data_IF_590361083222
#
_entry.id   IF_590361083222
#
_cell.length_a   1.000
_cell.length_b   1.000
_cell.length_c   1.000
_cell.angle_alpha   90.00
_cell.angle_beta   90.00
_cell.angle_gamma   90.00
#
_symmetry.space_group_name_H-M   'P 1'
#
loop_
_entity.id
_entity.type
_entity.pdbx_description
1 polymer ?
#
# COMPACT_ATOMS: atom_id res chain seq x y z
N UNK A 1 -20.59 -12.67 -1.51
CA UNK A 1 -20.72 -12.94 -3.12
C UNK A 1 -19.70 -12.14 -3.77
N UNK A 2 -19.57 -10.81 -3.45
CA UNK A 2 -18.79 -9.77 -4.04
C UNK A 2 -17.23 -10.11 -3.61
N UNK A 3 -16.73 -10.97 -2.71
CA UNK A 3 -15.24 -11.33 -2.89
C UNK A 3 -15.01 -12.19 -3.63
N UNK A 4 -16.42 -13.15 -4.29
CA UNK A 4 -15.93 -14.41 -5.18
C UNK A 4 -15.94 -13.99 -6.41
N UNK A 5 -16.67 -12.59 -6.83
CA UNK A 5 -16.78 -11.95 -8.08
C UNK A 5 -15.05 -10.83 -8.14
N UNK A 6 -14.50 -10.64 -7.22
CA UNK A 6 -13.41 -9.78 -7.03
C UNK A 6 -12.29 -10.82 -7.11
N UNK A 7 -11.81 -11.82 -6.58
CA UNK A 7 -11.45 -12.83 -6.69
C UNK A 7 -11.12 -13.75 -8.17
N UNK A 8 -12.28 -13.94 -8.70
CA UNK A 8 -12.55 -14.66 -10.21
C UNK A 8 -12.27 -13.65 -10.98
N UNK A 9 -12.09 -11.66 -10.69
CA UNK A 9 -11.93 -10.97 -12.15
C UNK A 9 -10.40 -10.65 -11.57
N UNK A 10 -9.59 -10.54 -10.44
CA UNK A 10 -8.15 -10.67 -10.13
C UNK A 10 -7.84 -11.97 -10.49
N UNK A 11 -7.89 -12.91 -10.48
CA UNK A 11 -7.51 -14.42 -11.12
C UNK A 11 -7.83 -14.63 -12.64
N UNK A 12 -8.82 -13.90 -13.34
CA UNK A 12 -8.78 -13.27 -14.67
C UNK A 12 -7.82 -12.60 -15.42
N UNK A 13 -7.42 -11.23 -14.76
CA UNK A 13 -6.86 -10.36 -14.98
C UNK A 13 -5.44 -10.91 -14.74
N UNK A 14 -4.94 -11.59 -13.55
CA UNK A 14 -3.36 -12.12 -13.49
C UNK A 14 -3.45 -13.23 -14.74
N UNK A 15 -4.20 -14.03 -14.92
CA UNK A 15 -4.02 -15.03 -15.95
C UNK A 15 -4.09 -14.78 -17.68
N UNK A 16 -4.68 -13.98 -17.65
CA UNK A 16 -4.55 -13.19 -18.79
C UNK A 16 -3.93 -12.27 -19.36
N UNK A 17 -3.39 -11.42 -18.19
CA UNK A 17 -2.46 -10.69 -18.48
C UNK A 17 -1.34 -10.23 -17.67
N UNK A 18 -0.61 -11.79 -17.23
CA UNK A 18 0.25 -11.96 -17.13
C UNK A 18 1.08 -12.36 -17.95
N UNK A 19 1.52 -11.57 -18.73
CA UNK A 19 2.60 -11.92 -20.12
C UNK A 19 3.98 -12.38 -18.91
N UNK A 20 4.70 -13.01 -19.45
CA UNK A 20 5.56 -13.99 -19.28
C UNK A 20 6.57 -12.74 -18.63
N UNK A 21 7.24 -13.18 -17.43
CA UNK A 21 8.21 -12.01 -16.67
C UNK A 21 9.35 -11.99 -17.75
N UNK A 22 9.93 -10.53 -17.45
CA UNK A 22 10.88 -10.48 -18.70
C UNK A 22 12.18 -11.26 -18.85
N UNK A 23 12.40 -11.92 -19.32
CA UNK A 23 13.53 -12.93 -18.44
C UNK A 23 15.00 -12.32 -18.54
N UNK A 24 15.47 -11.02 -18.38
CA UNK A 24 16.25 -10.08 -18.32
C UNK A 24 16.69 -9.33 -16.93
N UNK A 25 15.20 -9.57 -16.30
CA UNK A 25 15.22 -8.55 -14.98
C UNK A 25 16.34 -9.55 -14.31
N UNK A 26 16.74 -8.75 -13.47
CA UNK A 26 17.68 -9.10 -12.32
C UNK A 26 16.63 -9.26 -11.37
N UNK A 27 16.90 -10.29 -10.47
CA UNK A 27 16.13 -10.64 -9.11
C UNK A 27 16.42 -9.92 -8.24
N UNK A 28 15.11 -9.19 -7.55
CA UNK A 28 15.36 -8.02 -6.38
C UNK A 28 15.09 -9.06 -5.05
N UNK A 29 15.63 -8.45 -3.87
CA UNK A 29 15.53 -8.98 -2.66
C UNK A 29 14.48 -8.73 -1.87
N UNK A 30 13.34 -9.41 -1.65
CA UNK A 30 12.06 -9.18 -1.41
C UNK A 30 12.33 -7.71 -0.30
N UNK A 31 12.93 -7.63 0.48
CA UNK A 31 13.09 -6.38 1.76
C UNK A 31 14.36 -6.04 0.99
N UNK A 32 14.76 -4.66 1.14
CA UNK A 32 16.12 -4.23 0.85
C UNK A 32 16.26 -2.47 1.69
N UNK A 33 17.05 -2.12 1.97
CA UNK A 33 17.10 -1.03 3.07
C UNK A 33 17.92 -0.44 1.63
N UNK A 34 17.42 0.51 1.47
CA UNK A 34 17.39 1.32 0.15
C UNK A 34 18.31 2.91 0.92
N UNK A 35 18.09 3.20 2.37
CA UNK A 35 18.87 4.63 2.89
C UNK A 35 18.80 4.16 4.56
N UNK A 36 18.98 4.95 5.61
CA UNK A 36 19.13 5.51 6.76
C UNK A 36 17.38 5.38 6.67
N UNK A 37 16.90 5.62 5.78
CA UNK A 37 15.11 6.57 6.08
C UNK A 37 14.56 5.55 5.04
N UNK A 38 14.63 4.85 4.03
CA UNK A 38 13.83 3.88 3.60
C UNK A 38 14.00 2.73 3.20
N UNK A 39 13.31 1.78 3.43
CA UNK A 39 13.32 0.70 3.29
C UNK A 39 12.61 -0.23 1.99
N UNK A 40 12.43 -0.82 0.94
CA UNK A 40 11.85 -1.26 -0.14
C UNK A 40 11.49 -2.59 0.27
N UNK A 41 9.87 -2.90 0.71
CA UNK A 41 9.27 -4.54 0.56
C UNK A 41 8.52 -4.17 -0.94
N UNK A 42 8.66 -5.63 -1.29
CA UNK A 42 7.81 -5.89 -2.91
C UNK A 42 6.74 -6.59 -2.39
N UNK A 43 5.67 -6.06 -3.49
CA UNK A 43 4.16 -6.34 -3.38
C UNK A 43 4.04 -7.79 -3.77
N UNK A 44 5.58 -8.58 -3.78
CA UNK A 44 4.81 -10.17 -4.28
C UNK A 44 4.04 -10.47 -5.25
N UNK A 45 3.71 -9.47 -6.36
CA UNK A 45 2.73 -9.62 -7.59
C UNK A 45 3.69 -10.07 -8.72
N UNK A 46 5.23 -10.32 -9.21
CA UNK A 46 5.41 -9.77 -10.28
C UNK A 46 4.40 -10.72 -11.78
N UNK A 47 4.20 -9.57 -12.63
CA UNK A 47 4.01 -9.40 -14.10
C UNK A 47 4.43 -8.68 -14.96
N UNK A 48 3.56 -8.40 -15.95
CA UNK A 48 4.05 -8.18 -17.44
C UNK A 48 4.22 -6.40 -17.05
N UNK A 49 3.39 -6.02 -16.16
CA UNK A 49 3.09 -4.62 -15.64
C UNK A 49 3.86 -4.26 -14.57
N UNK A 50 4.13 -5.16 -13.39
CA UNK A 50 4.84 -4.93 -11.90
C UNK A 50 5.88 -5.38 -12.30
N UNK A 51 6.52 -6.15 -13.16
CA UNK A 51 7.58 -6.44 -13.58
C UNK A 51 8.10 -7.55 -11.94
N UNK A 52 9.26 -7.29 -11.11
CA UNK A 52 9.66 -7.58 -10.14
C UNK A 52 8.72 -8.04 -8.96
N UNK A 53 7.46 -7.05 -9.34
CA UNK A 53 6.61 -6.46 -8.57
C UNK A 53 6.51 -4.98 -8.05
N UNK A 54 5.54 -4.94 -7.54
CA UNK A 54 5.11 -3.43 -7.07
C UNK A 54 5.79 -2.97 -5.59
N UNK A 55 6.53 -2.01 -5.73
CA UNK A 55 7.45 -1.44 -4.83
C UNK A 55 6.38 -0.54 -3.88
N UNK A 56 6.80 -0.95 -2.47
CA UNK A 56 6.10 -0.21 -1.16
C UNK A 56 7.08 0.25 -0.66
N UNK A 57 7.44 0.97 0.39
CA UNK A 57 8.15 1.33 1.51
C UNK A 57 7.76 1.42 2.24
N UNK A 58 8.65 1.54 3.31
CA UNK A 58 8.77 2.26 4.59
C UNK A 58 9.92 3.16 4.58
N UNK A 59 9.30 4.39 5.27
CA UNK A 59 9.75 5.76 5.31
C UNK A 59 9.96 6.48 6.44
N UNK A 60 11.05 6.93 7.24
CA UNK A 60 11.02 7.84 8.66
C UNK A 60 12.40 6.84 8.99
N UNK A 61 12.02 7.37 10.52
CA UNK A 61 13.03 6.93 11.36
C UNK A 61 12.54 6.49 12.61
N UNK A 62 12.93 5.46 13.82
CA UNK A 62 12.30 5.47 14.44
C UNK A 62 11.58 4.21 14.54
N UNK A 63 10.50 4.20 15.47
CA UNK A 63 9.71 3.16 15.99
C UNK A 63 8.57 3.80 15.67
N UNK A 64 7.99 4.54 14.37
CA UNK A 64 6.85 5.00 14.09
C UNK A 64 7.39 5.90 12.33
N UNK A 65 6.75 4.78 11.43
CA UNK A 65 7.38 5.15 10.15
C UNK A 65 5.79 5.78 9.16
N UNK A 66 6.37 6.20 8.34
CA UNK A 66 4.95 6.00 7.00
C UNK A 66 5.21 4.55 6.15
N UNK A 67 4.19 3.98 5.82
CA UNK A 67 4.19 3.27 4.97
C UNK A 67 3.48 3.96 3.25
N UNK A 68 4.23 3.62 2.45
CA UNK A 68 4.14 4.32 1.11
C UNK A 68 3.86 2.76 0.47
N UNK A 69 2.02 2.88 -0.35
CA UNK A 69 1.44 1.49 -0.80
C UNK A 69 1.40 0.26 0.02
N UNK A 70 0.27 -0.46 -0.72
CA UNK A 70 -0.14 -1.37 -0.08
C UNK A 70 -0.13 -2.86 -0.50
N UNK A 71 0.61 -2.91 -1.97
CA UNK A 71 0.59 -3.44 -2.46
C UNK A 71 -0.79 -4.11 -3.13
N UNK A 72 -1.05 -5.04 -3.59
CA UNK A 72 -2.44 -5.82 -4.62
C UNK A 72 -3.23 -6.68 -3.12
N UNK A 73 -2.45 -7.00 -1.82
CA UNK A 73 -3.39 -7.99 -0.72
C UNK A 73 -2.96 -9.13 -1.58
N UNK A 74 -1.77 -9.39 -1.71
CA UNK A 74 -1.02 -10.72 -1.40
C UNK A 74 -0.69 -10.98 -0.17
N UNK A 75 -0.69 -12.19 0.66
CA UNK A 75 -1.10 -12.77 1.69
C UNK A 75 0.96 -12.69 2.17
N UNK A 76 2.08 -13.06 0.96
CA UNK A 76 3.30 -12.77 0.95
C UNK A 76 3.32 -11.25 1.40
N UNK A 77 3.19 -10.51 0.82
CA UNK A 77 3.60 -9.69 1.27
C UNK A 77 3.31 -9.10 2.70
N UNK A 78 2.02 -9.59 3.23
CA UNK A 78 1.78 -8.90 4.43
C UNK A 78 2.68 -9.23 5.34
N UNK A 79 3.45 -10.66 5.11
CA UNK A 79 4.09 -11.03 5.82
C UNK A 79 5.52 -10.33 5.84
N UNK A 80 5.99 -9.92 4.64
CA UNK A 80 7.20 -9.72 4.49
C UNK A 80 7.17 -8.32 4.61
N UNK A 81 6.35 -7.05 5.20
CA UNK A 81 5.88 -5.93 5.54
C UNK A 81 6.03 -6.27 7.45
N UNK A 82 5.35 -7.25 7.88
CA UNK A 82 5.82 -7.58 9.51
C UNK A 82 6.88 -7.75 9.43
N UNK A 83 7.82 -8.65 9.03
CA UNK A 83 9.25 -8.37 8.81
C UNK A 83 10.12 -7.66 8.90
N UNK A 84 10.03 -6.92 8.12
CA UNK A 84 10.29 -5.81 7.31
C UNK A 84 10.62 -4.34 9.04
N UNK A 85 8.61 -4.49 9.76
CA UNK A 85 8.43 -3.64 10.19
C UNK A 85 9.47 -4.26 11.94
N UNK A 86 9.41 -5.53 11.83
CA UNK A 86 10.21 -6.09 13.10
C UNK A 86 11.66 -6.04 12.85
N UNK A 87 12.57 -6.02 11.47
CA UNK A 87 14.13 -5.95 11.90
C UNK A 87 13.81 -4.41 11.96
N UNK A 88 13.20 -3.53 11.72
CA UNK A 88 13.45 -2.51 11.39
C UNK A 88 13.32 -1.78 12.93
N UNK A 89 12.90 -1.82 13.48
CA UNK A 89 12.32 -1.81 15.11
C UNK A 89 11.31 -1.09 15.15
N UNK A 90 10.05 -0.86 13.75
CA UNK A 90 9.01 -0.04 14.23
C UNK A 90 7.41 -0.91 14.34
N UNK A 91 7.43 -0.20 15.85
CA UNK A 91 6.01 -0.61 16.45
C UNK A 91 4.50 -0.01 15.77
N UNK A 92 4.90 0.72 14.98
CA UNK A 92 3.62 1.78 14.52
C UNK A 92 3.97 2.53 13.21
N UNK A 93 2.96 2.65 12.31
CA UNK A 93 2.92 3.71 11.72
C UNK A 93 1.82 4.96 12.01
N UNK A 94 2.92 6.12 11.14
CA UNK A 94 2.26 7.27 11.38
C UNK A 94 1.03 7.39 10.32
N UNK A 95 1.34 6.73 9.47
CA UNK A 95 -0.01 6.76 8.42
C UNK A 95 0.92 5.71 6.81
N UNK A 96 -0.63 5.63 6.40
CA UNK A 96 -0.37 5.46 4.90
C UNK A 96 -0.32 6.12 3.83
N UNK A 97 0.49 6.28 2.91
CA UNK A 97 0.21 6.97 1.73
C UNK A 97 -0.09 6.28 0.22
N UNK A 98 -1.16 6.65 0.14
CA UNK A 98 -1.35 6.00 -1.54
C UNK A 98 -1.11 6.99 -2.62
N UNK A 99 0.13 6.29 -3.46
CA UNK A 99 0.28 7.29 -4.16
C UNK A 99 -0.77 7.68 -5.86
N UNK A 100 -1.49 6.26 -6.00
CA UNK A 100 -2.72 6.33 -6.89
C UNK A 100 -3.45 5.26 -7.08
N UNK A 101 -4.89 5.25 -7.09
CA UNK A 101 -5.71 4.17 -7.33
C UNK A 101 -5.37 2.80 -8.01
N UNK A 102 -4.18 2.25 -8.43
CA UNK A 102 -4.51 1.07 -8.86
C UNK A 102 -4.40 0.52 -7.71
N UNK A 103 -4.88 -0.89 -8.24
CA UNK A 103 -4.94 -2.59 -7.60
C UNK A 103 -3.94 -2.77 -7.03
N UNK A 104 -2.74 -2.65 -7.42
CA UNK A 104 -1.65 -3.31 -7.19
C UNK A 104 -0.89 -2.35 -6.13
N UNK A 105 -1.43 -1.20 -5.79
CA UNK A 105 -0.66 -0.10 -4.64
C UNK A 105 -1.92 0.18 -3.80
N UNK A 106 -3.04 0.08 -3.95
CA UNK A 106 -4.23 -0.18 -3.20
C UNK A 106 -4.79 -1.25 -2.07
N UNK A 107 -4.62 -2.52 -3.07
CA UNK A 107 -5.54 -3.58 -2.73
C UNK A 107 -5.07 -4.27 -1.21
N UNK A 108 -3.96 -3.83 -1.02
CA UNK A 108 -3.76 -4.34 0.26
C UNK A 108 -4.05 -3.88 1.64
N UNK A 109 -4.42 -2.72 1.58
CA UNK A 109 -4.66 -1.63 2.80
C UNK A 109 -5.33 -2.25 3.34
N UNK A 110 -6.73 -3.12 3.37
CA UNK A 110 -7.28 -4.27 4.51
C UNK A 110 -6.20 -5.00 5.34
N UNK A 111 -5.86 -5.94 4.74
CA UNK A 111 -4.51 -6.60 5.37
C UNK A 111 -3.45 -6.19 5.71
N UNK A 112 -3.22 -4.69 5.33
CA UNK A 112 -2.10 -4.49 6.17
C UNK A 112 -2.56 -3.61 7.66
N UNK A 113 -4.27 -3.02 7.26
CA UNK A 113 -5.10 -2.70 8.81
C UNK A 113 -5.20 -3.94 9.28
N UNK A 114 -5.54 -5.06 8.97
CA UNK A 114 -5.61 -6.46 9.84
C UNK A 114 -4.38 -6.90 11.17
N UNK A 115 -3.26 -6.84 10.12
CA UNK A 115 -1.79 -7.06 10.74
C UNK A 115 -1.48 -6.33 11.54
N UNK A 116 -1.63 -4.66 11.25
CA UNK A 116 -1.53 -3.60 12.76
C UNK A 116 -2.07 -3.98 13.38
N UNK A 117 -3.61 -4.63 13.11
CA UNK A 117 -4.64 -4.47 14.54
C UNK A 117 -4.08 -5.99 15.15
N UNK A 118 -3.20 -6.56 14.91
CA UNK A 118 -3.01 -7.91 15.33
C UNK A 118 -1.59 -7.94 16.23
N UNK A 119 -0.90 -6.57 15.85
CA UNK A 119 0.39 -6.15 16.55
C UNK A 119 0.05 -5.46 17.59
N UNK A 120 -1.27 -5.16 17.80
CA UNK A 120 -1.42 -4.10 18.90
C UNK A 120 -1.47 -2.72 18.27
N UNK A 121 -1.25 -2.53 17.22
CA UNK A 121 -1.07 -0.84 17.02
C UNK A 121 -2.44 -0.38 17.01
N UNK A 122 -3.03 0.19 18.03
CA UNK A 122 -4.03 1.31 18.40
C UNK A 122 -3.96 2.35 17.69
N UNK A 123 -2.92 2.69 16.81
CA UNK A 123 -3.21 4.21 16.64
C UNK A 123 -4.35 4.00 15.00
N UNK A 124 -4.85 5.44 14.76
CA UNK A 124 -5.96 5.09 13.04
C UNK A 124 -4.76 4.97 12.68
N UNK A 125 -4.38 4.29 11.37
CA UNK A 125 -3.81 4.35 10.35
C UNK A 125 -4.76 5.43 9.60
N UNK A 126 -3.84 6.34 9.31
CA UNK A 126 -4.29 7.25 8.19
C UNK A 126 -3.78 6.90 6.64
N UNK A 127 -4.84 6.39 5.46
CA UNK A 127 -4.48 6.61 5.08
C UNK A 127 -5.02 8.03 3.40
N UNK A 128 -3.46 8.43 2.84
CA UNK A 128 -4.05 9.47 2.00
C UNK A 128 -3.63 9.20 1.04
N UNK A 129 -4.71 10.01 -0.12
CA UNK A 129 -4.46 9.93 -1.38
C UNK A 129 -4.50 11.53 -1.99
N UNK A 130 -3.43 11.74 -2.69
CA UNK A 130 -2.88 12.99 -3.25
C UNK A 130 -4.20 13.13 -4.38
N UNK A 131 -5.35 13.89 -3.69
CA UNK A 131 -5.88 14.46 -5.15
C UNK A 131 -5.95 15.47 -6.25
N UNK A 132 -5.08 14.91 -7.50
CA UNK A 132 -4.95 16.38 -8.23
C UNK A 132 -6.23 16.77 -9.08
N UNK A 133 -6.78 18.48 -8.36
CA UNK A 133 -8.07 18.96 -8.60
C UNK A 133 -7.78 19.53 -10.37
N UNK A 134 -8.01 18.47 -11.11
CA UNK A 134 -8.03 18.67 -12.44
C UNK A 134 -9.49 17.94 -13.06
N UNK A 135 -10.35 18.75 -12.81
CA UNK A 135 -11.82 17.87 -13.58
C UNK A 135 -12.40 17.43 -12.96
N UNK A 136 -13.29 17.62 -11.76
CA UNK A 136 -14.54 17.58 -11.37
C UNK A 136 -14.38 15.75 -10.61
N UNK A 137 -13.47 15.26 -10.85
CA UNK A 137 -13.55 14.02 -9.66
C UNK A 137 -14.13 13.77 -7.79
N UNK A 138 -15.23 13.36 -7.94
CA UNK A 138 -15.49 13.21 -6.20
C UNK A 138 -14.70 12.60 -5.79
N UNK A 139 -14.19 13.36 -4.27
CA UNK A 139 -13.40 12.79 -2.97
C UNK A 139 -14.44 11.54 -3.24
N UNK A 140 -13.63 10.42 -3.04
CA UNK A 140 -13.55 9.06 -2.16
C UNK A 140 -13.87 9.22 -0.71
N UNK A 141 -15.05 8.99 0.18
CA UNK A 141 -14.93 8.85 1.62
C UNK A 141 -14.76 7.67 2.38
N UNK A 142 -14.32 7.03 3.25
CA UNK A 142 -14.29 6.11 4.07
C UNK A 142 -15.08 6.02 5.06
N UNK A 143 -15.67 5.26 5.41
CA UNK A 143 -16.85 4.37 6.34
C UNK A 143 -17.00 5.25 7.67
N UNK A 144 -15.40 5.58 8.13
CA UNK A 144 -15.54 5.90 9.40
C UNK A 144 -14.73 7.62 9.20
N UNK A 145 -15.09 8.53 8.90
CA UNK A 145 -15.22 9.52 8.61
C UNK A 145 -16.11 10.67 9.46
N UNK A 146 -15.81 11.10 11.04
CA UNK A 146 -16.87 12.17 11.71
C UNK A 146 -17.20 13.15 11.31
N UNK A 147 -17.36 13.13 9.81
CA UNK A 147 -17.35 14.77 9.03
C UNK A 147 -16.24 15.82 9.35
N UNK A 148 -15.22 15.87 9.41
CA UNK A 148 -14.49 16.95 9.45
C UNK A 148 -13.19 17.37 8.30
N UNK A 149 -14.19 18.76 7.19
CA UNK A 149 -13.45 18.57 6.31
C UNK A 149 -12.08 19.52 6.81
N UNK A 150 -10.77 19.01 6.97
CA UNK A 150 -9.25 19.23 7.22
C UNK A 150 -8.97 20.13 6.02
N UNK A 151 -9.05 21.81 6.04
CA UNK A 151 -8.62 22.32 5.72
C UNK A 151 -7.49 22.64 5.59
N UNK A 152 -6.57 22.20 4.31
CA UNK A 152 -5.03 22.24 4.35
C UNK A 152 -4.41 23.96 4.38
N UNK A 153 -4.12 24.52 4.67
CA UNK A 153 -3.40 26.09 4.30
C UNK A 153 -2.83 26.51 3.05
N UNK A 154 -2.67 25.54 2.18
CA UNK A 154 -2.24 25.23 0.80
C UNK A 154 -3.26 25.19 -0.09
N UNK A 155 -5.08 25.06 0.52
CA UNK A 155 -5.67 24.88 -0.76
C UNK A 155 -6.00 23.59 -1.24
N UNK A 156 -5.30 22.73 -1.12
CA UNK A 156 -5.21 21.14 -1.28
C UNK A 156 -5.81 20.14 -0.63
N UNK A 157 -7.35 20.06 -1.11
CA UNK A 157 -7.96 19.01 0.08
C UNK A 157 -7.00 17.88 -0.39
N UNK A 158 -7.29 17.28 1.05
CA UNK A 158 -6.46 16.25 1.59
C UNK A 158 -7.88 15.05 1.72
N UNK A 159 -8.63 13.55 1.32
CA UNK A 159 -9.63 12.82 1.63
C UNK A 159 -8.61 11.94 2.26
N UNK A 160 -8.96 11.78 3.23
CA UNK A 160 -8.78 10.50 3.98
C UNK A 160 -9.37 9.38 3.26
N UNK A 161 -8.98 8.47 3.30
CA UNK A 161 -9.35 6.84 2.47
C UNK A 161 -10.07 5.58 3.83
#
# INVERSE_FOLDING_TARGET
MFDAIYESMSNFVASNFAGPKPRHLPELPPIKRVSDRVVRILGMNPSAFTLQGTNTYLVGTGPSRWLIDTGEGRREYVHLLRQAMEDEGVTGLEGILLTHHHGDHTGGLGDVRAMLKDMGVESPVLAYKRIRHDHGERAVRTHDDPGGDVDDPTGSRCCLL
#
